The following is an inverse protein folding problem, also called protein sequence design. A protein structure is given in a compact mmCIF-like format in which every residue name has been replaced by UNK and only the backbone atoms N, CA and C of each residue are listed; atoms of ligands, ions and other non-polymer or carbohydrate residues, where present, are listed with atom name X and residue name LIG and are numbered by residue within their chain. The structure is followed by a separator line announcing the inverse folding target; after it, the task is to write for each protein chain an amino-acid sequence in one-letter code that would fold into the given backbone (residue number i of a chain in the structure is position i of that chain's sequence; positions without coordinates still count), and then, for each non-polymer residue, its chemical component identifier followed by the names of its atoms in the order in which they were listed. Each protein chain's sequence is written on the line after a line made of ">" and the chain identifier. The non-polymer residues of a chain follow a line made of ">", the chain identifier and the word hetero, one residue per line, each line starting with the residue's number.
data_IF_142524025189
#
_entry.id   IF_142524025189
#
_cell.length_a   1.000
_cell.length_b   1.000
_cell.length_c   1.000
_cell.angle_alpha   90.00
_cell.angle_beta   90.00
_cell.angle_gamma   90.00
#
_symmetry.space_group_name_H-M   'P 1'
#
loop_
_entity.id
_entity.type
_entity.pdbx_description
1 polymer ?
#
# COMPACT_ATOMS: atom_id res chain seq x y z
N UNK A 1 13.40 1.93 33.80
CA UNK A 1 13.74 3.11 32.28
C UNK A 1 12.25 3.75 32.21
N UNK A 2 11.81 4.32 31.89
CA UNK A 2 11.12 5.14 31.17
C UNK A 2 10.76 4.49 29.73
N UNK A 3 9.67 4.67 29.30
CA UNK A 3 8.88 4.13 27.69
C UNK A 3 9.61 4.93 26.91
N UNK A 4 9.85 6.64 27.18
CA UNK A 4 11.03 7.59 26.36
C UNK A 4 12.71 6.97 25.72
N UNK A 5 12.86 6.34 27.65
CA UNK A 5 14.36 5.83 27.24
C UNK A 5 14.47 4.48 26.77
N UNK A 6 13.53 3.70 26.37
CA UNK A 6 13.06 2.56 25.51
C UNK A 6 13.43 3.11 24.37
N UNK A 7 12.39 3.71 23.68
CA UNK A 7 12.20 4.03 22.36
C UNK A 7 13.28 4.75 21.89
N UNK A 8 14.16 5.33 22.58
CA UNK A 8 15.42 6.18 22.27
C UNK A 8 16.46 4.73 22.33
N UNK A 9 16.46 4.20 22.95
CA UNK A 9 17.18 2.59 22.98
C UNK A 9 17.43 2.31 21.51
N UNK A 10 15.99 1.80 21.03
CA UNK A 10 15.15 1.16 20.20
C UNK A 10 15.83 1.51 18.77
N UNK A 11 15.60 2.97 18.95
CA UNK A 11 16.30 3.89 17.53
C UNK A 11 17.52 4.13 17.57
N UNK A 12 18.74 4.19 18.21
CA UNK A 12 19.79 4.01 18.47
C UNK A 12 20.62 2.65 18.84
N UNK A 13 19.85 1.01 19.15
CA UNK A 13 20.96 0.27 19.39
C UNK A 13 21.51 -0.58 18.42
N UNK A 14 22.36 -1.01 18.32
CA UNK A 14 23.24 -1.29 17.15
C UNK A 14 22.48 -2.75 16.72
N UNK A 15 22.67 -2.80 15.30
CA UNK A 15 22.91 -4.52 15.00
C UNK A 15 23.17 -5.41 15.13
N UNK A 16 22.80 -6.96 15.45
CA UNK A 16 23.16 -7.48 15.89
C UNK A 16 24.44 -8.29 15.03
N UNK A 17 25.58 -8.25 15.10
CA UNK A 17 26.66 -9.13 13.76
C UNK A 17 26.07 -10.01 12.82
N UNK A 18 26.24 -9.56 11.75
CA UNK A 18 26.19 -10.40 10.40
C UNK A 18 24.57 -11.05 10.54
N UNK A 19 24.00 -10.33 11.48
CA UNK A 19 22.66 -10.83 11.10
C UNK A 19 21.12 -9.52 10.38
N UNK A 20 20.17 -9.59 9.65
CA UNK A 20 19.51 -9.38 8.59
C UNK A 20 18.27 -8.79 9.53
N UNK A 21 17.46 -7.77 8.59
CA UNK A 21 16.20 -7.46 9.17
C UNK A 21 15.06 -7.46 8.28
N UNK A 22 14.29 -7.70 8.55
CA UNK A 22 13.04 -7.36 7.70
C UNK A 22 12.32 -5.77 8.21
N UNK A 23 12.01 -4.69 7.28
CA UNK A 23 11.75 -4.01 7.07
C UNK A 23 10.03 -4.05 7.31
N UNK A 24 9.36 -3.59 8.62
CA UNK A 24 7.65 -4.05 9.29
C UNK A 24 7.42 -2.51 9.13
N UNK A 25 5.89 -2.26 8.51
CA UNK A 25 5.49 -0.49 9.15
C UNK A 25 3.58 -1.12 9.58
N UNK A 26 3.84 -0.88 10.54
CA UNK A 26 2.15 -0.37 11.43
C UNK A 26 1.92 1.04 11.25
N UNK A 27 0.50 0.77 10.05
CA UNK A 27 0.02 2.25 10.97
C UNK A 27 -1.63 2.39 10.67
N UNK A 28 -2.80 3.07 10.96
CA UNK A 28 -3.91 3.45 11.13
C UNK A 28 -4.46 3.98 9.26
N UNK A 29 -5.26 3.16 8.50
CA UNK A 29 -5.89 4.21 7.74
C UNK A 29 -7.20 4.62 8.43
N UNK A 30 -7.93 5.41 8.68
CA UNK A 30 -9.15 6.28 8.67
C UNK A 30 -10.45 5.09 8.29
N UNK A 31 -10.02 4.69 6.84
CA UNK A 31 -11.00 3.47 6.15
C UNK A 31 -10.91 2.22 6.10
N UNK A 32 -9.48 1.83 6.63
CA UNK A 32 -9.44 0.41 6.13
C UNK A 32 -9.00 -0.21 7.83
N UNK A 33 -8.89 0.79 8.89
CA UNK A 33 -8.39 0.30 10.33
C UNK A 33 -6.85 0.22 10.12
N UNK A 34 -6.42 -1.09 10.98
CA UNK A 34 -4.61 -1.36 11.15
C UNK A 34 -3.99 -1.63 9.95
N UNK A 35 -3.27 -0.89 9.50
CA UNK A 35 -2.56 -1.31 8.06
C UNK A 35 -1.00 -1.85 9.08
N UNK A 36 -1.03 -3.38 8.61
CA UNK A 36 0.59 -3.95 8.60
C UNK A 36 0.89 -4.28 7.82
N UNK A 37 2.28 -3.77 7.26
CA UNK A 37 2.70 -4.36 6.18
C UNK A 37 4.73 -4.75 6.58
N UNK A 38 5.34 -5.25 5.42
CA UNK A 38 6.57 -5.47 5.20
C UNK A 38 7.17 -5.40 3.86
N UNK A 39 8.27 -4.54 3.50
CA UNK A 39 8.85 -4.42 2.46
C UNK A 39 8.93 -5.72 1.64
N UNK A 40 8.76 -5.71 0.73
CA UNK A 40 8.99 -6.75 -0.45
C UNK A 40 9.57 -7.16 -1.60
N UNK A 41 10.54 -7.52 -1.99
CA UNK A 41 11.22 -8.21 -3.43
C UNK A 41 10.18 -9.12 -3.89
N UNK A 42 10.80 -8.55 -5.29
CA UNK A 42 9.94 -9.56 -6.71
C UNK A 42 10.75 -11.01 -6.15
N UNK A 43 9.98 -12.47 -6.41
CA UNK A 43 10.37 -13.72 -6.62
C UNK A 43 10.07 -14.41 -7.68
N UNK A 44 9.33 -13.88 -8.35
CA UNK A 44 8.46 -15.22 -9.28
C UNK A 44 7.11 -14.05 -9.97
N UNK A 45 6.44 -15.28 -11.06
CA UNK A 45 5.25 -14.81 -11.54
C UNK A 45 4.55 -16.35 -11.31
N UNK A 46 2.50 -15.96 -11.05
CA UNK A 46 2.59 -16.57 -10.94
C UNK A 46 1.87 -17.80 -12.08
N UNK A 47 1.63 -19.14 -12.01
CA UNK A 47 1.49 -19.50 -13.58
C UNK A 47 0.33 -19.00 -13.74
N UNK A 48 -0.81 -19.08 -13.18
CA UNK A 48 -2.41 -18.61 -13.66
C UNK A 48 -2.28 -17.32 -14.64
N UNK A 49 -3.36 -17.14 -15.21
CA UNK A 49 -3.81 -16.07 -15.90
C UNK A 49 -4.37 -15.07 -15.42
N UNK A 50 -4.79 -13.90 -15.29
CA UNK A 50 -3.26 -13.16 -15.82
C UNK A 50 -1.83 -13.28 -15.47
N UNK A 51 -0.77 -12.91 -15.29
CA UNK A 51 0.52 -13.32 -14.68
C UNK A 51 0.52 -12.07 -13.25
N UNK A 52 0.71 -13.08 -11.98
CA UNK A 52 0.72 -12.04 -11.05
C UNK A 52 2.00 -12.56 -10.29
N UNK A 53 3.07 -10.93 -10.54
CA UNK A 53 4.23 -10.70 -9.09
C UNK A 53 3.79 -11.64 -8.25
N UNK A 54 4.44 -12.56 -7.59
CA UNK A 54 4.79 -13.41 -6.75
C UNK A 54 5.89 -12.54 -5.84
N UNK A 55 6.05 -11.95 -4.66
CA UNK A 55 6.66 -10.90 -3.51
C UNK A 55 6.98 -11.60 -2.41
N UNK A 56 7.96 -11.84 -1.80
CA UNK A 56 8.34 -11.96 -0.50
C UNK A 56 9.06 -11.18 0.19
N UNK A 57 9.27 -10.86 1.89
CA UNK A 57 10.05 -10.56 2.42
C UNK A 57 10.84 -9.61 2.02
N UNK A 58 11.60 -8.75 1.99
CA UNK A 58 13.08 -8.02 1.94
C UNK A 58 13.87 -8.13 2.71
N UNK A 59 15.33 -8.69 2.83
CA UNK A 59 16.33 -8.64 4.00
C UNK A 59 17.07 -7.91 4.29
N UNK A 60 17.60 -6.82 5.00
CA UNK A 60 18.04 -5.55 4.93
C UNK A 60 19.57 -5.77 6.48
N UNK A 61 20.81 -4.60 5.76
CA UNK A 61 21.28 -4.41 6.99
C UNK A 61 20.38 -3.43 7.68
N UNK A 62 20.25 -3.63 9.39
CA UNK A 62 19.41 -3.00 10.12
C UNK A 62 20.16 -1.52 10.26
N UNK A 63 21.28 -1.12 10.88
CA UNK A 63 21.70 0.30 10.45
C UNK A 63 21.64 0.76 9.72
N UNK A 64 22.12 0.59 8.30
CA UNK A 64 21.91 0.78 7.12
C UNK A 64 20.56 1.07 6.59
N UNK A 65 19.45 0.40 6.51
CA UNK A 65 18.01 1.16 6.12
C UNK A 65 17.63 2.04 7.28
N UNK A 66 17.92 1.65 9.01
CA UNK A 66 17.40 2.75 9.57
C UNK A 66 18.06 4.28 9.62
N UNK A 67 19.45 4.00 8.83
CA UNK A 67 19.74 5.54 8.58
C UNK A 67 19.33 5.92 7.37
N UNK A 68 18.93 5.06 6.42
CA UNK A 68 18.37 5.51 5.17
C UNK A 68 16.80 6.37 5.61
N UNK A 69 16.00 5.43 6.47
CA UNK A 69 14.74 5.69 6.57
C UNK A 69 15.28 6.84 7.56
N UNK A 70 15.70 7.20 8.64
CA UNK A 70 15.87 8.38 9.20
C UNK A 70 15.89 9.82 8.52
N UNK A 71 17.18 9.49 7.17
CA UNK A 71 17.23 10.69 6.83
C UNK A 71 16.12 11.31 5.75
N UNK A 72 15.53 10.35 5.16
CA UNK A 72 13.55 10.67 4.47
C UNK A 72 13.18 10.89 5.70
N UNK A 73 12.83 10.69 6.76
CA UNK A 73 12.21 11.57 7.72
C UNK A 73 11.35 10.36 8.27
N UNK A 74 11.52 8.90 7.95
CA UNK A 74 10.72 7.88 8.29
C UNK A 74 11.80 7.05 9.38
N UNK A 75 12.00 7.71 10.94
CA UNK A 75 12.22 6.68 11.83
C UNK A 75 11.84 5.50 12.14
N UNK A 76 12.67 4.51 11.95
CA UNK A 76 12.41 3.38 12.37
C UNK A 76 13.17 2.82 14.46
N UNK A 77 12.37 1.69 14.45
CA UNK A 77 12.73 0.55 15.67
C UNK A 77 13.59 -0.29 15.42
N UNK A 78 14.67 -1.06 15.27
CA UNK A 78 15.49 -1.44 15.42
C UNK A 78 15.35 -2.47 16.66
N UNK A 79 14.81 -4.06 16.00
CA UNK A 79 14.32 -4.55 17.31
C UNK A 79 14.94 -6.26 17.02
N UNK A 80 15.83 -6.48 18.48
CA UNK A 80 16.89 -7.59 18.70
C UNK A 80 16.00 -8.46 18.87
N UNK A 81 15.05 -8.15 20.19
CA UNK A 81 14.41 -9.13 21.48
C UNK A 81 12.71 -9.03 20.88
N UNK A 82 12.82 -10.33 21.10
CA UNK A 82 10.81 -10.38 21.14
C UNK A 82 9.93 -9.48 22.35
N UNK A 83 10.71 -9.49 23.06
CA UNK A 83 10.31 -8.67 24.52
C UNK A 83 10.03 -6.80 23.72
N UNK A 84 10.39 -6.56 23.04
CA UNK A 84 10.53 -5.09 22.17
C UNK A 84 9.59 -5.19 21.15
N UNK A 85 8.97 -5.87 20.74
CA UNK A 85 7.89 -6.36 19.77
C UNK A 85 6.77 -5.20 20.44
N UNK A 86 6.58 -4.75 21.72
CA UNK A 86 5.79 -4.08 22.05
C UNK A 86 5.43 -2.97 21.99
N UNK A 87 6.97 -2.55 22.06
CA UNK A 87 7.03 -0.98 21.52
C UNK A 87 6.96 -0.29 20.19
N UNK A 88 7.01 -1.66 19.06
CA UNK A 88 6.69 -1.21 18.09
C UNK A 88 5.27 -0.85 17.89
N UNK A 89 4.36 -2.30 18.26
CA UNK A 89 2.57 -2.04 18.51
C UNK A 89 2.27 -0.60 19.35
N UNK A 90 2.96 -0.20 20.08
CA UNK A 90 2.82 0.94 20.90
C UNK A 90 2.59 2.09 19.83
N UNK A 91 3.93 2.45 19.62
CA UNK A 91 4.07 3.36 18.94
C UNK A 91 4.18 3.51 17.02
N UNK A 92 3.64 2.16 16.69
CA UNK A 92 3.40 2.43 15.50
C UNK A 92 4.49 2.52 14.21
N UNK A 93 4.13 2.96 13.09
CA UNK A 93 5.76 3.26 12.12
C UNK A 93 6.17 2.30 11.94
N UNK A 94 7.53 2.28 11.57
CA UNK A 94 8.74 1.76 10.75
C UNK A 94 9.21 0.76 12.29
N UNK A 95 9.72 -0.11 12.21
CA UNK A 95 10.44 -1.20 12.76
C UNK A 95 11.19 -1.89 11.70
N UNK A 96 12.54 -2.71 12.08
CA UNK A 96 13.35 -3.34 11.59
C UNK A 96 13.71 -4.52 12.35
N UNK A 97 12.91 -5.21 11.74
CA UNK A 97 12.80 -6.46 13.00
C UNK A 97 13.79 -8.17 12.23
N UNK A 98 14.66 -8.42 13.39
CA UNK A 98 15.52 -9.50 13.33
C UNK A 98 15.32 -10.74 12.66
N UNK A 99 15.59 -11.32 11.70
CA UNK A 99 15.54 -12.07 10.51
C UNK A 99 14.72 -13.40 11.37
N UNK A 100 15.41 -14.22 12.56
CA UNK A 100 15.03 -14.98 13.01
C UNK A 100 13.82 -14.92 13.90
N UNK A 101 14.01 -13.62 14.66
CA UNK A 101 12.41 -12.92 15.32
C UNK A 101 10.83 -13.13 14.44
N UNK A 102 11.52 -12.34 12.79
CA UNK A 102 10.29 -12.24 12.43
C UNK A 102 9.96 -13.31 11.54
N UNK A 103 10.75 -14.26 11.47
CA UNK A 103 9.97 -15.48 10.70
C UNK A 103 9.41 -16.58 11.38
N UNK A 104 9.60 -16.15 12.95
CA UNK A 104 8.98 -16.94 13.78
C UNK A 104 7.99 -16.55 14.12
N UNK A 105 7.84 -14.90 14.30
CA UNK A 105 6.63 -14.30 14.94
C UNK A 105 5.36 -13.92 13.53
N UNK A 106 6.33 -13.88 12.24
CA UNK A 106 5.59 -12.94 11.29
C UNK A 106 5.75 -13.69 9.95
N UNK A 107 6.33 -15.09 9.79
CA UNK A 107 6.22 -16.05 8.91
C UNK A 107 4.94 -15.47 7.43
N UNK A 108 3.49 -15.71 8.02
CA UNK A 108 2.39 -15.47 6.96
C UNK A 108 2.31 -13.91 6.28
N UNK A 109 3.37 -13.24 6.87
CA UNK A 109 3.32 -11.48 6.08
C UNK A 109 4.93 -11.57 4.94
N UNK A 110 5.56 -12.16 5.31
CA UNK A 110 6.95 -12.24 4.43
C UNK A 110 7.36 -13.71 3.72
N UNK A 111 6.44 -14.90 3.56
CA UNK A 111 6.48 -15.99 3.02
C UNK A 111 5.87 -15.59 1.46
N UNK A 112 6.18 -15.91 0.47
CA UNK A 112 5.91 -15.64 -0.94
C UNK A 112 4.76 -15.78 -1.05
N UNK A 113 4.02 -14.42 -1.68
CA UNK A 113 2.25 -14.88 -2.21
C UNK A 113 2.17 -13.83 -3.50
N UNK A 114 0.84 -14.25 -3.88
CA UNK A 114 0.72 -13.33 -5.02
C UNK A 114 0.31 -12.08 -4.67
N UNK A 115 0.97 -11.34 -5.44
CA UNK A 115 0.02 -9.79 -5.09
C UNK A 115 -0.10 -9.09 -6.34
N UNK A 116 -0.81 -7.72 -5.90
CA UNK A 116 -1.54 -7.13 -6.76
C UNK A 116 -0.63 -5.58 -6.76
N UNK A 117 -0.33 -4.44 -7.91
CA UNK A 117 -0.42 -3.32 -7.64
C UNK A 117 -1.35 -2.63 -6.87
N UNK A 118 -0.56 -1.94 -5.69
CA UNK A 118 -1.70 -0.64 -5.26
C UNK A 118 -1.99 0.26 -6.52
N UNK A 119 -3.14 1.09 -5.68
CA UNK A 119 -3.72 1.76 -7.50
C UNK A 119 -2.87 3.47 -6.91
N UNK A 120 -2.69 3.26 -5.99
CA UNK A 120 -0.84 4.89 -5.26
C UNK A 120 0.10 4.27 -6.52
N UNK A 121 0.24 2.79 -6.99
CA UNK A 121 1.32 2.79 -8.17
C UNK A 121 2.68 2.55 -7.01
N UNK A 122 2.47 2.82 -5.87
CA UNK A 122 3.92 2.97 -4.85
C UNK A 122 3.83 1.63 -4.16
N UNK A 123 3.06 0.13 -4.21
CA UNK A 123 3.17 0.05 -3.52
C UNK A 123 2.60 -1.85 -4.16
N UNK A 124 2.07 -2.82 -3.03
CA UNK A 124 2.35 -4.12 -3.65
C UNK A 124 1.02 -4.92 -2.22
N UNK A 125 -0.36 -5.25 -2.81
CA UNK A 125 -1.15 -5.85 -1.79
C UNK A 125 -1.24 -7.55 -1.98
N UNK A 126 -0.68 -8.24 -0.62
CA UNK A 126 -0.99 -9.37 -1.14
C UNK A 126 -2.68 -9.51 -1.68
N UNK A 127 -2.88 -11.09 -2.54
CA UNK A 127 -4.28 -11.00 -3.19
C UNK A 127 -4.86 -11.34 -1.89
N UNK A 128 -4.65 -12.60 -0.80
CA UNK A 128 -5.42 -12.67 0.23
C UNK A 128 -5.98 -11.54 1.45
N UNK A 129 -5.62 -10.60 1.10
CA UNK A 129 -5.87 -9.44 1.74
C UNK A 129 -6.97 -8.68 0.77
N UNK A 130 -7.15 -8.92 -0.54
CA UNK A 130 -7.99 -7.92 -1.31
C UNK A 130 -9.15 -8.73 -0.97
N UNK A 131 -10.73 -7.85 -1.50
CA UNK A 131 -11.83 -8.49 -2.05
C UNK A 131 -11.90 -9.00 -3.20
N UNK A 132 -13.46 -10.23 -3.32
CA UNK A 132 -13.27 -10.53 -4.79
C UNK A 132 -13.62 -9.88 -5.57
N UNK A 133 -14.17 -9.04 -5.28
CA UNK A 133 -14.18 -7.23 -6.38
C UNK A 133 -13.00 -7.07 -6.91
N UNK A 134 -12.19 -6.51 -5.87
CA UNK A 134 -10.80 -5.96 -6.08
C UNK A 134 -10.08 -6.87 -7.48
N UNK A 135 -10.39 -8.69 -6.70
CA UNK A 135 -9.58 -9.83 -7.69
C UNK A 135 -10.33 -9.92 -8.74
N UNK A 136 -11.83 -8.97 -9.35
CA UNK A 136 -12.17 -9.57 -10.81
C UNK A 136 -11.50 -8.57 -11.44
N UNK A 137 -11.63 -9.15 -13.04
CA UNK A 137 -11.23 -8.03 -13.69
C UNK A 137 -12.38 -7.00 -14.28
N UNK A 138 -13.45 -7.23 -14.03
CA UNK A 138 -14.78 -6.50 -14.31
C UNK A 138 -15.01 -5.30 -13.46
N UNK A 139 -15.44 -4.15 -13.12
CA UNK A 139 -15.84 -3.57 -12.07
C UNK A 139 -17.18 -4.23 -11.96
N UNK A 140 -18.14 -4.33 -10.99
CA UNK A 140 -19.00 -4.33 -10.25
C UNK A 140 -19.97 -3.25 -10.94
N UNK A 141 -21.32 -3.45 -10.99
CA UNK A 141 -22.25 -1.83 -11.42
C UNK A 141 -22.48 -0.97 -10.31
N UNK A 142 -21.90 -0.95 -9.25
CA UNK A 142 -22.17 0.10 -8.30
C UNK A 142 -20.32 0.38 -8.05
N UNK A 143 -19.38 0.13 -8.43
CA UNK A 143 -18.04 0.59 -8.70
C UNK A 143 -17.85 1.29 -10.33
N UNK A 144 -18.28 0.54 -10.80
CA UNK A 144 -18.52 1.31 -12.27
C UNK A 144 -19.20 2.74 -12.08
N UNK A 145 -20.58 2.96 -11.44
CA UNK A 145 -21.04 3.71 -11.39
C UNK A 145 -20.40 5.04 -10.40
N UNK A 146 -20.02 4.50 -9.20
CA UNK A 146 -19.11 5.15 -8.30
C UNK A 146 -17.95 6.24 -9.17
N UNK A 147 -17.33 5.31 -10.02
CA UNK A 147 -16.16 6.22 -10.63
C UNK A 147 -16.78 6.97 -11.38
N UNK A 148 -17.76 6.96 -12.31
CA UNK A 148 -18.61 7.71 -13.51
C UNK A 148 -19.04 8.77 -12.43
N UNK A 149 -19.54 8.76 -11.54
CA UNK A 149 -20.14 9.79 -11.02
C UNK A 149 -18.62 10.55 -9.86
N UNK A 150 -18.05 10.47 -10.10
CA UNK A 150 -16.53 11.09 -9.16
C UNK A 150 -15.96 11.73 -10.35
N UNK A 151 -15.99 11.26 -11.47
CA UNK A 151 -15.62 11.84 -12.69
C UNK A 151 -16.30 12.47 -13.38
N UNK A 152 -17.47 13.15 -12.81
CA UNK A 152 -18.78 14.14 -13.04
C UNK A 152 -19.45 13.17 -14.74
N UNK A 153 -18.95 12.16 -14.97
CA UNK A 153 -20.01 11.40 -16.13
C UNK A 153 -19.39 12.47 -17.85
N UNK A 154 -17.75 12.44 -17.49
CA UNK A 154 -17.36 13.10 -18.26
C UNK A 154 -15.76 12.04 -18.85
N UNK A 155 -15.08 12.08 -19.81
CA UNK A 155 -13.90 11.62 -19.89
C UNK A 155 -12.94 12.44 -19.53
N UNK A 156 -11.76 11.72 -18.89
CA UNK A 156 -10.49 12.61 -17.89
C UNK A 156 -9.61 12.74 -18.66
N UNK A 157 -9.38 12.51 -19.99
CA UNK A 157 -8.23 13.12 -21.11
C UNK A 157 -9.05 14.17 -21.60
N UNK A 158 -10.42 14.26 -22.33
CA UNK A 158 -10.83 15.20 -23.53
C UNK A 158 -11.92 16.35 -23.06
N UNK A 159 -12.20 15.51 -21.28
CA UNK A 159 -13.73 16.36 -20.63
C UNK A 159 -15.15 16.07 -21.79
N UNK A 160 -15.10 15.33 -22.88
CA UNK A 160 -16.48 14.75 -23.66
C UNK A 160 -17.23 14.53 -22.60
N UNK A 161 -18.69 14.43 -22.53
CA UNK A 161 -19.69 14.16 -22.05
C UNK A 161 -20.83 13.53 -23.32
N UNK A 162 -21.32 12.61 -22.55
CA UNK A 162 -22.89 12.09 -23.62
C UNK A 162 -23.65 13.08 -23.19
N UNK A 163 -23.53 13.86 -22.22
CA UNK A 163 -25.23 15.14 -21.89
C UNK A 163 -24.78 16.29 -22.96
N UNK A 164 -24.12 16.17 -23.63
CA UNK A 164 -23.24 17.08 -24.62
C UNK A 164 -23.13 16.63 -26.08
N UNK A 165 -22.86 15.52 -26.47
CA UNK A 165 -22.44 14.75 -27.68
C UNK A 165 -23.13 13.38 -27.98
N UNK A 166 -23.53 13.21 -28.71
CA UNK A 166 -24.56 12.23 -28.94
C UNK A 166 -23.41 11.04 -29.69
N UNK A 167 -22.40 10.92 -30.01
CA UNK A 167 -21.62 9.94 -30.57
C UNK A 167 -20.37 9.29 -29.13
N UNK A 168 -20.34 10.24 -27.91
CA UNK A 168 -19.92 9.84 -27.03
C UNK A 168 -20.63 8.91 -26.37
N UNK A 169 -19.30 7.29 -26.40
CA UNK A 169 -19.63 6.38 -25.27
C UNK A 169 -18.40 6.30 -23.75
N UNK A 170 -19.07 6.42 -23.45
CA UNK A 170 -17.97 6.34 -22.07
C UNK A 170 -17.42 4.88 -21.10
N UNK A 171 -16.45 4.27 -21.36
CA UNK A 171 -15.84 3.54 -20.35
C UNK A 171 -14.97 3.88 -19.01
N UNK A 172 -14.94 2.57 -18.56
CA UNK A 172 -14.16 2.99 -17.33
C UNK A 172 -13.10 1.75 -17.33
N UNK A 173 -11.78 2.39 -17.26
CA UNK A 173 -10.77 1.82 -17.41
C UNK A 173 -9.57 1.52 -16.62
N UNK A 174 -8.68 0.72 -16.47
CA UNK A 174 -8.05 0.20 -15.64
C UNK A 174 -6.63 1.51 -15.59
N UNK A 175 -6.15 2.56 -15.06
CA UNK A 175 -5.25 2.99 -14.87
C UNK A 175 -3.91 2.59 -15.15
N UNK A 176 -3.55 1.85 -14.23
CA UNK A 176 -2.61 0.38 -13.66
C UNK A 176 -3.34 -1.16 -14.72
N UNK A 177 -2.90 -1.19 -15.74
CA UNK A 177 -3.69 -2.65 -16.46
C UNK A 177 -4.27 -3.62 -15.77
N UNK A 178 -5.24 -3.94 -15.55
CA UNK A 178 -5.55 -5.78 -14.97
C UNK A 178 -4.37 -6.73 -15.28
N UNK A 179 -4.34 -6.63 -16.48
CA UNK A 179 -3.35 -8.06 -16.58
C UNK A 179 -1.69 -8.30 -17.02
N UNK A 180 -1.55 -6.14 -15.92
CA UNK A 180 -0.03 -5.87 -15.27
C UNK A 180 -0.30 -5.88 -13.77
N UNK A 181 -1.06 -6.59 -12.83
CA UNK A 181 -1.20 -6.50 -11.39
C UNK A 181 -2.03 -5.49 -11.05
N UNK A 182 -2.88 -4.71 -11.61
CA UNK A 182 -3.76 -3.50 -11.34
C UNK A 182 -5.37 -4.02 -10.63
N UNK A 183 -5.49 -3.49 -9.56
CA UNK A 183 -6.49 -3.45 -8.76
C UNK A 183 -7.99 -3.45 -9.24
N UNK A 184 -9.31 -4.34 -8.95
CA UNK A 184 -10.33 -3.50 -9.49
C UNK A 184 -11.26 -2.78 -8.24
N UNK A 185 -10.67 -0.77 -8.34
CA UNK A 185 -11.20 -0.29 -7.18
C UNK A 185 -11.39 1.48 -7.89
N UNK A 186 -11.80 2.05 -7.06
CA UNK A 186 -12.18 3.15 -7.73
C UNK A 186 -10.98 4.18 -7.91
N UNK A 187 -9.38 3.65 -6.95
CA UNK A 187 -8.40 4.33 -6.92
C UNK A 187 -7.81 4.11 -8.77
N UNK A 188 -7.75 2.90 -9.00
CA UNK A 188 -7.05 2.93 -10.18
C UNK A 188 -8.24 2.78 -11.56
N UNK A 189 -9.18 3.13 -11.59
CA UNK A 189 -10.22 3.00 -12.24
C UNK A 189 -10.95 4.26 -12.79
N UNK A 190 -10.50 5.02 -14.06
CA UNK A 190 -11.05 6.16 -15.13
C UNK A 190 -11.59 5.78 -15.88
N UNK A 191 -12.62 6.97 -15.73
CA UNK A 191 -14.02 7.19 -17.25
C UNK A 191 -13.13 8.11 -18.51
N UNK A 192 -12.97 7.06 -19.05
CA UNK A 192 -12.73 7.69 -20.71
C UNK A 192 -13.32 7.65 -21.56
N UNK A 193 -13.86 8.16 -22.66
CA UNK A 193 -14.18 8.51 -23.79
C UNK A 193 -13.91 6.78 -24.98
N UNK A 194 -15.07 6.42 -25.68
CA UNK A 194 -14.50 5.38 -26.80
C UNK A 194 -13.29 6.00 -27.09
N UNK A 195 -13.53 6.83 -27.98
CA UNK A 195 -11.80 7.33 -28.93
C UNK A 195 -10.37 7.73 -28.26
N UNK A 196 -10.51 7.85 -26.54
CA UNK A 196 -9.49 8.26 -25.99
C UNK A 196 -9.15 6.68 -25.49
N UNK A 197 -10.15 5.63 -25.23
CA UNK A 197 -9.56 4.76 -24.76
C UNK A 197 -8.86 3.54 -25.71
N UNK A 198 -9.49 3.50 -26.89
CA UNK A 198 -8.77 3.19 -27.93
C UNK A 198 -7.53 3.55 -28.49
N UNK A 199 -7.29 5.40 -28.24
CA UNK A 199 -6.17 5.57 -28.36
C UNK A 199 -5.01 5.56 -27.78
N UNK A 200 -5.42 4.44 -26.48
CA UNK A 200 -4.31 4.22 -25.45
C UNK A 200 -3.58 2.93 -26.18
N UNK A 201 -2.48 2.71 -27.02
CA UNK A 201 -1.68 1.96 -27.35
C UNK A 201 -0.34 1.77 -26.66
N UNK A 202 -0.01 1.15 -25.86
CA UNK A 202 -0.72 -0.46 -25.45
C UNK A 202 -1.46 -0.55 -24.23
N UNK A 203 -2.57 0.31 -23.95
CA UNK A 203 -3.75 0.01 -23.20
C UNK A 203 -2.86 0.61 -21.91
N UNK A 204 -2.01 1.01 -21.53
CA UNK A 204 -1.00 1.26 -20.90
C UNK A 204 -0.26 2.69 -20.91
N UNK A 205 -0.91 3.72 -20.35
CA UNK A 205 -0.07 5.14 -19.76
C UNK A 205 -0.31 5.59 -18.80
N UNK A 206 1.00 5.45 -18.16
CA UNK A 206 1.63 6.04 -16.82
C UNK A 206 1.36 7.46 -15.66
N UNK A 207 0.89 8.06 -17.36
CA UNK A 207 0.37 9.85 -17.08
C UNK A 207 -1.17 9.37 -16.75
N UNK A 208 -1.97 8.51 -16.89
CA UNK A 208 -3.08 7.85 -16.27
C UNK A 208 -3.64 8.05 -14.58
N UNK A 209 -1.88 7.23 -14.44
CA UNK A 209 -1.91 6.70 -12.63
C UNK A 209 -1.37 8.49 -11.83
N UNK A 210 -0.67 9.03 -12.54
CA UNK A 210 -0.57 10.74 -12.12
C UNK A 210 -1.47 11.26 -12.17
N UNK A 211 -2.13 11.43 -13.12
CA UNK A 211 -3.59 11.97 -13.16
C UNK A 211 -4.57 11.83 -12.70
N UNK A 212 -4.70 10.57 -11.87
CA UNK A 212 -5.40 9.76 -10.68
C UNK A 212 -4.94 10.44 -9.35
N UNK A 213 -3.83 10.47 -9.55
CA UNK A 213 -2.85 10.88 -7.92
C UNK A 213 -3.07 12.51 -7.75
N UNK A 214 -2.95 13.13 -9.13
CA UNK A 214 -3.08 14.99 -9.05
C UNK A 214 -4.13 15.03 -8.91
N UNK A 215 -5.59 14.44 -9.07
CA UNK A 215 -7.28 14.65 -9.64
C UNK A 215 -8.01 14.31 -8.27
N UNK A 216 -7.15 13.20 -7.86
CA UNK A 216 -7.60 12.31 -6.69
C UNK A 216 -7.06 11.76 -5.84
N UNK A 217 -5.86 12.62 -5.31
CA UNK A 217 -5.01 12.73 -3.99
C UNK A 217 -5.67 11.61 -3.23
N UNK A 218 -5.30 10.46 -2.78
CA UNK A 218 -5.18 9.45 -1.48
C UNK A 218 -4.83 11.11 -0.13
N UNK A 219 -5.83 11.14 0.51
CA UNK A 219 -5.45 11.98 1.73
C UNK A 219 -3.88 12.37 2.17
N UNK A 220 -3.04 13.09 1.59
CA UNK A 220 -1.93 13.57 1.86
C UNK A 220 -1.63 13.22 3.12
N UNK A 221 -1.08 12.28 3.47
CA UNK A 221 -0.58 11.85 4.63
C UNK A 221 0.69 12.27 5.35
N UNK A 222 1.38 13.22 5.76
CA UNK A 222 2.81 13.11 6.45
C UNK A 222 2.89 11.99 7.64
N UNK A 223 3.78 11.49 7.91
CA UNK A 223 4.08 10.29 8.20
C UNK A 223 3.71 10.66 9.41
N UNK A 224 4.77 11.55 10.48
CA UNK A 224 4.51 12.25 11.60
C UNK A 224 2.58 12.08 12.06
N UNK A 225 2.04 12.22 11.56
CA UNK A 225 0.45 12.71 11.34
C UNK A 225 -0.34 11.22 11.34
N UNK A 226 -0.25 10.37 10.66
CA UNK A 226 0.10 9.25 10.56
C UNK A 226 0.58 8.12 12.04
N UNK A 227 1.80 8.70 12.49
CA UNK A 227 1.60 8.04 13.62
C UNK A 227 1.03 8.58 15.02
N UNK A 228 0.57 10.00 14.84
CA UNK A 228 -0.35 10.75 15.70
C UNK A 228 -1.51 10.20 16.07
N UNK A 229 -2.11 9.53 14.94
CA UNK A 229 -3.43 8.82 14.39
C UNK A 229 -3.30 7.45 15.31
N UNK A 230 -2.32 6.79 14.64
CA UNK A 230 -2.08 5.09 15.25
C UNK A 230 -1.72 5.41 17.12
N UNK A 231 -1.14 6.13 17.31
CA UNK A 231 -0.87 6.22 18.47
C UNK A 231 -2.58 6.63 19.45
N UNK A 232 -3.22 7.75 18.65
CA UNK A 232 -4.31 7.98 19.35
C UNK A 232 -5.71 6.88 19.12
N UNK A 233 -5.45 6.18 18.23
CA UNK A 233 -6.04 4.74 17.99
C UNK A 233 -5.84 3.71 19.27
N UNK A 234 -4.57 3.54 19.30
CA UNK A 234 -4.03 2.32 20.33
C UNK A 234 -4.35 2.73 22.00
N UNK A 235 -4.52 4.54 22.06
CA UNK A 235 -4.86 4.67 23.58
C UNK A 235 -6.45 4.46 23.42
N UNK A 236 -7.20 4.70 22.52
CA UNK A 236 -8.58 4.51 22.16
C UNK A 236 -8.88 3.33 22.57
N UNK A 237 -8.14 2.43 22.06
CA UNK A 237 -8.29 0.64 22.12
C UNK A 237 -8.29 -0.11 23.72
N UNK A 238 -6.97 0.70 24.28
CA UNK A 238 -6.51 0.21 25.89
C UNK A 238 -7.55 0.84 26.84
N UNK A 239 -8.36 2.13 26.33
CA UNK A 239 -9.31 2.83 27.10
C UNK A 239 -11.09 1.87 26.88
N UNK A 240 -11.32 1.27 26.08
CA UNK A 240 -12.03 0.20 25.87
C UNK A 240 -12.00 -0.74 26.42
N UNK A 241 -10.92 -1.28 27.30
CA UNK A 241 -10.75 -2.34 27.81
C UNK A 241 -10.50 -2.55 29.26
N UNK A 242 -10.59 -1.09 29.93
CA UNK A 242 -10.40 -0.48 31.70
C UNK A 242 -11.91 0.08 31.31
#
# INVERSE_FOLDING_TARGET
>A
MTYKDEILRLMTQPEQPNALYYHCSAVIDPEKGLQWSVQTQWCGYADERPRREIRKGCLYHGEAQRNWLHEAGYPALLINDELDLKYFYLLGGNALILQELAEKRFAHHIEPTVCLRESGGLGFASADSLSKTQLQHAPTKTVRMEVLTRDGRRCQICGRSPAYYVDVELHVHHAIPWGKGGMTEVQNLITLCKTCHDGLEPHCDMDLVNLLHEKYPNVAFTYLEDIKRYQAWIKSQMEAVT
#
